data_IF_926291233409
#
_entry.id   IF_926291233409
#
_cell.length_a   1.000
_cell.length_b   1.000
_cell.length_c   1.000
_cell.angle_alpha   90.00
_cell.angle_beta   90.00
_cell.angle_gamma   90.00
#
_symmetry.space_group_name_H-M   'P 1'
#
loop_
_entity.id
_entity.type
_entity.pdbx_description
1 polymer ?
#
# COMPACT_ATOMS: atom_id res chain seq x y z
N UNK A 1 -13.49 52.73 31.64
CA UNK A 1 -12.53 52.41 31.20
C UNK A 1 -12.49 50.74 32.13
N UNK A 2 -12.62 49.99 31.11
CA UNK A 2 -12.51 48.38 32.22
C UNK A 2 -12.28 47.80 30.68
N UNK A 3 -11.12 47.04 30.68
CA UNK A 3 -10.22 46.54 29.26
C UNK A 3 -11.41 45.46 28.66
N UNK A 4 -11.45 45.32 27.66
CA UNK A 4 -11.79 44.10 26.56
C UNK A 4 -10.97 42.87 27.10
N UNK A 5 -11.72 42.01 27.40
CA UNK A 5 -10.81 40.74 27.85
C UNK A 5 -11.35 39.96 25.93
N UNK A 6 -10.20 40.08 25.16
CA UNK A 6 -10.54 39.38 24.08
C UNK A 6 -9.41 38.02 23.99
N UNK A 7 -9.96 37.37 25.12
CA UNK A 7 -9.38 35.93 25.10
C UNK A 7 -9.38 35.05 23.18
N UNK A 8 -8.28 35.11 23.02
CA UNK A 8 -7.71 34.56 21.70
C UNK A 8 -8.42 32.93 21.34
N UNK A 9 -9.31 32.92 20.68
CA UNK A 9 -9.49 31.55 20.18
C UNK A 9 -8.68 30.79 18.93
N UNK A 10 -7.18 30.38 19.75
CA UNK A 10 -6.41 29.45 18.91
C UNK A 10 -6.82 28.97 18.67
N UNK A 11 -6.41 29.18 16.84
CA UNK A 11 -7.05 27.90 15.54
C UNK A 11 -5.67 27.29 15.92
N UNK A 12 -5.98 25.86 16.27
CA UNK A 12 -5.26 25.00 16.43
C UNK A 12 -5.47 24.02 14.95
N UNK A 13 -5.49 24.56 13.73
CA UNK A 13 -5.03 23.91 12.82
C UNK A 13 -3.67 23.42 12.54
N UNK A 14 -3.86 21.81 13.63
CA UNK A 14 -2.69 21.12 13.61
C UNK A 14 -2.81 20.31 12.34
N UNK A 15 -2.20 20.28 11.12
CA UNK A 15 -2.17 19.93 10.18
C UNK A 15 -2.23 17.99 10.33
N UNK A 16 -3.51 17.88 10.41
CA UNK A 16 -3.58 16.26 10.24
C UNK A 16 -3.21 16.06 8.78
N UNK A 17 -1.26 15.01 8.71
CA UNK A 17 -1.23 14.48 7.72
C UNK A 17 -1.82 13.70 7.59
N UNK A 18 -2.45 13.12 6.26
CA UNK A 18 -3.58 11.93 6.38
C UNK A 18 -2.65 11.05 6.80
N UNK A 19 -2.70 10.05 7.83
CA UNK A 19 -2.15 8.74 7.79
C UNK A 19 -3.94 8.48 7.56
N UNK A 20 -4.09 8.03 6.01
CA UNK A 20 -5.25 7.11 5.60
C UNK A 20 -4.99 5.61 6.21
N UNK A 21 -6.62 5.44 6.93
CA UNK A 21 -6.69 4.21 7.82
C UNK A 21 -6.26 3.04 6.18
N UNK A 22 -5.66 1.96 6.90
CA UNK A 22 -5.24 1.11 6.39
C UNK A 22 -6.59 0.24 5.26
N UNK A 23 -8.07 0.42 6.28
CA UNK A 23 -9.16 0.27 5.79
C UNK A 23 -9.33 1.06 4.61
N UNK A 24 -9.30 2.29 4.31
CA UNK A 24 -9.38 3.39 3.40
C UNK A 24 -8.64 2.78 2.14
N UNK A 25 -7.34 2.57 2.33
CA UNK A 25 -5.89 1.94 1.05
C UNK A 25 -7.32 0.56 0.64
N UNK A 26 -7.61 -0.34 1.63
CA UNK A 26 -8.41 -1.99 1.40
C UNK A 26 -9.99 -1.07 0.28
N UNK A 27 -10.15 -0.23 0.86
CA UNK A 27 -10.98 -0.07 -0.44
C UNK A 27 -10.62 0.89 -1.55
N UNK A 28 -9.72 1.38 -1.59
CA UNK A 28 -9.44 2.05 -2.77
C UNK A 28 -9.20 0.83 -4.16
N UNK A 29 -8.13 -0.13 -3.17
CA UNK A 29 -8.04 -1.44 -3.63
C UNK A 29 -9.18 -2.47 -4.31
N UNK A 30 -10.01 -2.19 -3.38
CA UNK A 30 -11.07 -3.34 -4.39
C UNK A 30 -11.93 -2.11 -5.18
N UNK A 31 -12.01 -0.53 -5.27
CA UNK A 31 -12.42 -0.08 -6.09
C UNK A 31 -11.74 0.09 -7.66
N UNK A 32 -10.58 0.14 -7.29
CA UNK A 32 -9.66 -0.18 -8.78
C UNK A 32 -9.82 -1.31 -9.48
N UNK A 33 -10.26 -2.66 -8.52
CA UNK A 33 -9.93 -3.73 -8.90
C UNK A 33 -11.11 -4.23 -9.65
N UNK A 34 -12.63 -3.39 -8.77
CA UNK A 34 -13.86 -3.81 -9.07
C UNK A 34 -14.05 -5.49 -8.09
N UNK A 35 -13.57 -5.54 -7.28
CA UNK A 35 -13.37 -7.06 -6.33
C UNK A 35 -13.89 -6.64 -4.82
N UNK A 36 -15.01 -7.57 -5.07
CA UNK A 36 -15.12 -7.34 -3.81
C UNK A 36 -15.30 -8.76 -2.80
N UNK A 37 -14.58 -8.13 -1.31
CA UNK A 37 -13.49 -9.43 -0.39
C UNK A 37 -13.89 -8.42 0.92
N UNK A 38 -13.75 -9.21 2.25
CA UNK A 38 -13.66 -9.00 3.65
C UNK A 38 -12.58 -8.03 3.57
N UNK A 39 -12.38 -7.19 4.87
CA UNK A 39 -11.14 -6.72 5.14
C UNK A 39 -10.58 -7.71 6.11
N UNK A 40 -8.94 -7.86 5.69
CA UNK A 40 -7.88 -8.41 6.63
C UNK A 40 -7.11 -7.63 6.97
N UNK A 41 -6.67 -7.82 8.28
CA UNK A 41 -5.67 -7.28 9.12
C UNK A 41 -3.87 -6.85 8.73
N UNK A 42 -3.45 -5.88 8.91
CA UNK A 42 -1.88 -5.70 8.32
C UNK A 42 -1.35 -5.72 9.96
N UNK A 43 -0.10 -6.93 9.81
CA UNK A 43 0.87 -6.62 11.15
C UNK A 43 1.72 -6.54 10.91
N UNK A 44 2.16 -4.85 11.14
CA UNK A 44 3.46 -4.28 11.44
C UNK A 44 4.55 -4.64 12.18
N UNK A 45 5.25 -5.50 12.08
CA UNK A 45 6.34 -6.31 12.77
C UNK A 45 7.96 -6.32 11.94
N UNK A 46 9.17 -5.89 11.68
CA UNK A 46 10.19 -6.53 11.23
C UNK A 46 10.83 -7.62 11.07
N UNK A 47 10.30 -8.38 12.55
CA UNK A 47 10.85 -9.52 12.53
C UNK A 47 10.66 -10.93 12.18
N UNK A 48 9.06 -10.79 12.28
CA UNK A 48 8.04 -11.41 11.43
C UNK A 48 7.91 -11.48 10.01
N UNK A 49 8.48 -10.04 9.23
CA UNK A 49 8.45 -9.71 7.84
C UNK A 49 9.77 -11.00 7.46
N UNK A 50 11.14 -10.34 8.41
CA UNK A 50 12.37 -11.19 8.16
C UNK A 50 12.05 -12.50 8.20
N UNK A 51 11.60 -12.81 8.54
CA UNK A 51 11.37 -14.84 9.01
C UNK A 51 10.39 -15.33 8.29
N UNK A 52 9.27 -14.99 7.46
CA UNK A 52 8.16 -15.11 7.17
C UNK A 52 8.23 -14.85 5.26
N UNK A 53 8.20 -13.47 5.58
CA UNK A 53 8.39 -12.56 3.87
C UNK A 53 9.57 -13.38 3.19
N UNK A 54 9.23 -13.28 1.78
CA UNK A 54 10.14 -13.53 1.22
C UNK A 54 11.52 -12.94 0.91
N UNK A 55 13.08 -13.26 1.23
CA UNK A 55 13.77 -12.55 1.45
C UNK A 55 13.89 -11.41 0.66
N UNK A 56 14.71 -9.97 1.27
CA UNK A 56 14.64 -8.66 1.47
C UNK A 56 13.26 -8.03 0.73
N UNK A 57 11.77 -8.84 0.89
CA UNK A 57 10.66 -8.13 1.03
C UNK A 57 10.46 -7.01 2.21
N UNK A 58 9.61 -6.11 1.92
CA UNK A 58 9.18 -4.97 3.03
C UNK A 58 8.08 -5.37 3.56
N UNK A 59 7.45 -6.06 2.89
CA UNK A 59 5.83 -7.36 3.20
C UNK A 59 5.60 -8.23 2.27
N UNK A 60 4.69 -9.02 3.19
CA UNK A 60 3.65 -9.72 1.86
C UNK A 60 2.24 -10.14 1.98
N UNK A 61 1.55 -10.44 1.58
CA UNK A 61 0.08 -11.38 1.71
C UNK A 61 0.34 -12.24 2.32
N UNK A 62 -0.19 -13.05 2.98
CA UNK A 62 0.12 -14.59 3.41
C UNK A 62 -1.48 -15.06 3.06
N UNK A 63 -1.59 -15.91 2.52
CA UNK A 63 -3.28 -16.66 2.57
C UNK A 63 -4.04 -17.32 3.23
N UNK A 64 -3.42 -17.53 4.74
CA UNK A 64 -3.12 -18.32 5.47
C UNK A 64 -4.16 -18.06 6.70
N UNK A 65 -4.90 -18.79 7.41
CA UNK A 65 -6.01 -18.33 8.13
C UNK A 65 -6.83 -17.32 7.81
N UNK A 66 -7.29 -16.97 6.54
CA UNK A 66 -8.53 -16.15 5.98
C UNK A 66 -7.84 -15.09 4.87
N UNK A 67 -6.41 -14.84 5.18
CA UNK A 67 -5.81 -14.28 5.29
C UNK A 67 -4.97 -12.86 5.61
N UNK A 68 -3.89 -12.79 6.02
CA UNK A 68 -3.41 -11.24 6.59
C UNK A 68 -1.85 -10.47 5.72
N UNK A 69 -1.90 -9.82 5.82
CA UNK A 69 -0.72 -9.04 5.45
C UNK A 69 0.22 -8.53 6.65
N UNK A 70 1.24 -9.06 6.22
CA UNK A 70 3.09 -8.68 6.85
C UNK A 70 3.83 -7.19 6.75
N UNK A 71 4.43 -5.97 7.30
CA UNK A 71 4.75 -4.96 6.93
C UNK A 71 6.06 -4.72 7.50
N UNK A 72 6.84 -4.15 7.69
CA UNK A 72 8.07 -4.20 8.01
C UNK A 72 7.72 -2.57 8.58
N UNK A 73 7.44 -2.35 9.62
CA UNK A 73 7.25 -1.18 10.36
C UNK A 73 8.27 -0.34 10.80
N UNK A 74 9.03 -0.19 10.09
CA UNK A 74 10.38 0.55 9.81
C UNK A 74 10.33 1.11 8.07
N UNK A 75 9.41 0.62 7.36
CA UNK A 75 9.25 1.22 6.11
C UNK A 75 9.40 2.57 5.78
N UNK A 76 10.03 3.31 5.22
CA UNK A 76 9.44 5.19 5.05
C UNK A 76 7.91 5.53 4.49
N UNK A 77 7.98 6.42 5.23
CA UNK A 77 6.66 6.54 5.00
C UNK A 77 5.70 6.92 3.40
N UNK A 78 6.66 7.11 2.82
CA UNK A 78 6.64 8.05 1.74
C UNK A 78 6.09 6.65 0.32
N UNK A 79 6.73 5.51 1.06
CA UNK A 79 6.69 4.42 0.32
C UNK A 79 5.28 3.46 1.00
N UNK A 80 4.75 3.43 2.36
CA UNK A 80 4.05 2.49 2.97
C UNK A 80 2.63 2.66 2.60
N UNK A 81 2.00 3.72 1.70
CA UNK A 81 0.72 3.68 1.48
C UNK A 81 0.80 2.51 -0.13
N UNK A 82 1.29 2.92 -0.73
CA UNK A 82 1.47 1.89 -2.16
C UNK A 82 1.88 0.63 -2.04
N UNK A 83 2.93 0.61 -0.58
CA UNK A 83 2.91 -1.12 -0.76
C UNK A 83 2.11 -1.63 -0.50
N UNK A 84 1.26 -1.23 0.66
CA UNK A 84 0.40 -1.20 1.46
C UNK A 84 -1.10 -2.05 0.84
N UNK A 85 -1.46 -0.75 -0.33
CA UNK A 85 -2.06 -1.14 -1.46
C UNK A 85 -2.05 -2.29 -2.49
N UNK A 86 -0.54 -2.28 -2.76
CA UNK A 86 -0.01 -3.28 -3.64
C UNK A 86 -0.31 -4.78 -2.86
N UNK A 87 0.09 -4.85 -1.59
CA UNK A 87 -0.69 -6.10 -0.80
C UNK A 87 -2.13 -5.97 -0.80
N UNK A 88 -2.51 -5.78 -1.00
CA UNK A 88 -4.34 -5.65 -0.67
C UNK A 88 -4.59 -6.14 -2.19
N UNK A 89 -4.16 -5.40 -3.37
CA UNK A 89 -4.19 -6.05 -4.47
C UNK A 89 -4.19 -7.25 -4.72
N UNK A 90 -2.78 -7.62 -4.45
CA UNK A 90 -2.81 -9.46 -4.03
C UNK A 90 -3.47 -10.44 -3.26
N UNK A 91 -3.69 -9.92 -2.11
CA UNK A 91 -5.25 -10.16 -1.87
C UNK A 91 -6.49 -11.01 -2.24
N UNK A 92 -6.46 -9.41 -2.91
CA UNK A 92 -8.24 -9.03 -3.74
C UNK A 92 -8.03 -10.02 -5.23
N UNK A 93 -6.96 -10.09 -5.55
CA UNK A 93 -7.23 -10.41 -6.98
C UNK A 93 -6.97 -12.42 -6.35
N UNK A 94 -6.23 -13.17 -5.32
CA UNK A 94 -6.42 -14.20 -5.01
C UNK A 94 -6.96 -14.54 -4.49
N UNK A 95 -7.89 -13.94 -3.73
CA UNK A 95 -9.37 -14.19 -2.94
C UNK A 95 -10.29 -14.32 -4.09
N UNK A 96 -10.04 -13.61 -5.13
CA UNK A 96 -11.53 -13.47 -6.33
C UNK A 96 -10.83 -14.64 -7.25
N UNK A 97 -9.63 -15.38 -7.40
CA UNK A 97 -9.10 -16.28 -8.70
C UNK A 97 -8.17 -16.80 -8.17
N UNK A 98 -7.66 -17.08 -6.55
CA UNK A 98 -6.89 -18.01 -6.51
C UNK A 98 -5.24 -17.68 -7.04
N UNK A 99 -5.61 -16.82 -7.98
CA UNK A 99 -4.09 -15.97 -8.60
C UNK A 99 -3.61 -15.08 -8.35
N UNK A 100 -2.27 -14.37 -8.26
CA UNK A 100 -1.81 -12.87 -8.73
C UNK A 100 -1.26 -12.60 -9.68
N UNK A 101 -1.72 -11.71 -10.64
CA UNK A 101 -0.80 -10.68 -11.61
C UNK A 101 -0.07 -10.31 -11.42
N UNK A 102 1.00 -10.61 -10.96
CA UNK A 102 2.52 -9.29 -10.52
C UNK A 102 2.42 -7.95 -11.53
N UNK A 103 1.83 -8.18 -13.03
CA UNK A 103 2.07 -7.13 -13.78
C UNK A 103 0.94 -5.97 -13.36
N UNK A 104 -0.33 -6.60 -13.14
CA UNK A 104 -1.36 -5.91 -12.82
C UNK A 104 -1.47 -4.88 -11.58
N UNK A 105 -0.64 -6.13 -10.36
CA UNK A 105 -0.35 -5.27 -9.31
C UNK A 105 0.79 -4.34 -9.64
N UNK A 106 1.78 -4.60 -10.63
CA UNK A 106 2.38 -3.17 -10.76
C UNK A 106 2.09 -2.00 -11.54
N UNK A 107 1.38 -2.40 -12.30
CA UNK A 107 0.63 -1.12 -13.15
C UNK A 107 -0.76 0.04 -12.13
N UNK A 108 -1.31 -1.07 -10.96
CA UNK A 108 -1.82 -0.46 -9.99
C UNK A 108 -1.60 0.34 -9.14
N UNK A 109 -0.18 0.01 -8.51
CA UNK A 109 0.41 0.99 -7.76
C UNK A 109 0.83 2.35 -8.44
N UNK A 110 1.31 1.97 -9.52
CA UNK A 110 2.14 3.17 -10.22
C UNK A 110 0.61 4.52 -10.40
N UNK A 111 -0.75 3.65 -10.83
CA UNK A 111 -1.77 4.37 -11.34
C UNK A 111 -1.91 4.76 -9.40
N UNK A 112 -2.43 4.01 -8.56
CA UNK A 112 -2.18 4.65 -7.32
C UNK A 112 -1.92 6.16 -6.84
N UNK A 113 -0.08 6.08 -6.83
CA UNK A 113 0.88 6.71 -6.87
C UNK A 113 0.61 8.44 -7.86
N UNK A 114 -0.05 8.16 -9.21
CA UNK A 114 -0.08 9.09 -9.68
C UNK A 114 -1.72 9.82 -9.76
N UNK A 115 -2.15 9.02 -9.39
CA UNK A 115 -3.91 9.69 -8.65
C UNK A 115 -3.11 10.45 -7.48
N UNK A 116 -2.61 10.02 -6.16
CA UNK A 116 -2.14 10.60 -5.17
C UNK A 116 -1.14 11.83 -5.33
N UNK A 117 -1.16 12.21 -6.72
CA UNK A 117 0.50 12.99 -6.98
C UNK A 117 1.75 13.04 -6.43
N UNK A 118 1.81 11.79 -6.21
CA UNK A 118 3.78 11.08 -5.71
C UNK A 118 4.37 10.77 -7.24
N UNK A 119 4.28 11.71 -8.29
CA UNK A 119 4.53 11.35 -9.23
C UNK A 119 6.02 10.80 -9.55
N UNK A 120 6.74 11.53 -8.44
CA UNK A 120 8.19 10.89 -8.59
C UNK A 120 8.43 9.57 -8.63
N UNK A 121 7.60 9.39 -7.18
CA UNK A 121 7.51 7.91 -6.53
C UNK A 121 7.09 6.77 -7.62
N UNK A 122 5.85 7.12 -8.56
CA UNK A 122 5.47 6.64 -9.61
C UNK A 122 6.66 6.34 -10.48
N UNK A 123 7.32 7.05 -11.03
CA UNK A 123 8.44 6.70 -12.02
C UNK A 123 9.54 5.58 -11.32
N UNK A 124 9.78 5.58 -10.31
CA UNK A 124 10.53 4.84 -9.36
C UNK A 124 10.11 3.33 -9.90
N UNK A 125 9.00 3.08 -9.28
CA UNK A 125 7.81 1.79 -9.02
C UNK A 125 7.80 1.46 -10.22
N UNK A 126 7.47 2.36 -11.71
CA UNK A 126 7.53 1.91 -12.52
C UNK A 126 8.66 1.50 -13.85
N UNK A 127 9.60 1.87 -13.28
CA UNK A 127 11.09 2.05 -13.36
C UNK A 127 11.80 0.09 -13.27
N UNK A 128 11.31 -0.11 -11.47
CA UNK A 128 11.22 -1.56 -11.25
C UNK A 128 10.41 -2.55 -11.49
N UNK A 129 8.76 -2.10 -11.78
CA UNK A 129 8.36 -3.37 -12.50
C UNK A 129 8.90 -3.51 -13.97
N UNK A 130 9.47 -2.63 -14.59
CA UNK A 130 9.70 -2.80 -16.11
C UNK A 130 11.52 -3.84 -15.74
N UNK A 131 12.30 -3.52 -14.47
CA UNK A 131 13.34 -4.23 -14.57
C UNK A 131 13.09 -5.78 -13.95
N UNK A 132 11.98 -5.65 -13.20
CA UNK A 132 11.61 -7.10 -12.74
C UNK A 132 11.20 -8.14 -14.00
N UNK A 133 10.22 -7.59 -14.97
CA UNK A 133 9.73 -7.76 -16.26
C UNK A 133 10.71 -8.65 -17.21
N UNK A 134 11.83 -7.60 -17.37
CA UNK A 134 12.63 -7.61 -18.59
C UNK A 134 13.55 -9.16 -17.73
N UNK A 135 13.60 -9.40 -16.70
CA UNK A 135 14.21 -10.30 -16.34
C UNK A 135 13.52 -12.01 -16.43
N UNK A 136 12.36 -11.75 -16.75
CA UNK A 136 11.51 -12.89 -16.94
C UNK A 136 11.07 -13.25 -18.57
N UNK A 137 10.98 -12.52 -19.13
CA UNK A 137 10.61 -12.95 -21.03
C UNK A 137 12.27 -13.04 -21.55
N UNK A 138 12.81 -14.56 -21.70
CA UNK A 138 12.85 -14.78 -22.99
C UNK A 138 13.47 -16.43 -22.97
N UNK A 139 11.50 -17.39 -23.08
CA UNK A 139 12.11 -18.65 -23.90
C UNK A 139 10.71 -18.61 -24.08
N UNK A 140 10.56 -18.04 -25.75
CA UNK A 140 9.89 -18.67 -26.54
C UNK A 140 10.15 -19.96 -27.24
N UNK A 141 9.20 -20.96 -27.26
CA UNK A 141 9.77 -22.03 -28.30
C UNK A 141 8.54 -21.97 -28.97
#
# INVERSE_FOLDING_TARGET
>A
MKLLNLTLFSFILLSFYHVQSDEVIFNEAKSDLELESPYINVIYDKDKVSEICPKYSIGCYLSKDGGYILINDEIPSNHHDVVLFGLYSDYLQHNNSGLINDVLTCDLKVNYLNENQKHELARLYSGQCDSLFRNKVLVMN
#
